data_IF_843173389471
#
_entry.id   IF_843173389471
#
_cell.length_a   1.000
_cell.length_b   1.000
_cell.length_c   1.000
_cell.angle_alpha   90.00
_cell.angle_beta   90.00
_cell.angle_gamma   90.00
#
_symmetry.space_group_name_H-M   'P 1'
#
loop_
_entity.id
_entity.type
_entity.pdbx_description
1 polymer ?
#
# COMPACT_ATOMS: atom_id res chain seq x y z
N UNK A 1 16.04 57.90 -25.96
CA UNK A 1 16.83 57.17 -25.32
C UNK A 1 16.95 56.74 -24.22
N UNK A 2 16.97 55.77 -23.89
CA UNK A 2 16.67 54.39 -23.36
C UNK A 2 17.54 53.82 -22.34
N UNK A 3 16.80 53.73 -20.73
CA UNK A 3 16.92 53.35 -19.47
C UNK A 3 15.72 53.02 -18.82
N UNK A 4 15.44 51.94 -19.07
CA UNK A 4 14.59 51.21 -18.44
C UNK A 4 14.93 50.48 -17.42
N UNK A 5 14.87 50.61 -16.10
CA UNK A 5 15.04 50.29 -15.04
C UNK A 5 15.01 49.12 -14.72
N UNK A 6 15.61 47.99 -13.96
CA UNK A 6 15.71 46.56 -13.70
C UNK A 6 14.38 46.05 -13.44
N UNK A 7 13.94 45.10 -14.26
CA UNK A 7 13.23 43.94 -13.34
C UNK A 7 13.57 43.25 -13.73
N UNK A 8 13.94 42.30 -12.44
CA UNK A 8 14.33 40.72 -12.14
C UNK A 8 13.14 40.19 -11.82
N UNK A 9 12.57 39.41 -12.59
CA UNK A 9 11.62 38.34 -12.62
C UNK A 9 11.49 37.51 -10.97
N UNK A 10 10.52 37.55 -10.46
CA UNK A 10 10.63 37.28 -9.10
C UNK A 10 10.49 35.79 -9.25
N UNK A 11 11.31 34.79 -8.83
CA UNK A 11 11.33 33.23 -9.12
C UNK A 11 10.16 33.16 -8.17
N UNK A 12 8.68 33.20 -7.75
CA UNK A 12 7.83 32.83 -7.14
C UNK A 12 8.25 31.18 -6.70
N UNK A 13 8.35 31.48 -5.12
CA UNK A 13 9.04 30.23 -4.85
C UNK A 13 7.81 29.23 -4.74
N UNK A 14 7.58 28.47 -5.90
CA UNK A 14 6.30 27.38 -6.13
C UNK A 14 7.29 26.16 -5.16
N UNK A 15 6.73 26.11 -4.22
CA UNK A 15 6.56 25.03 -3.16
C UNK A 15 6.27 24.04 -4.45
N UNK A 16 7.58 22.57 -4.91
CA UNK A 16 7.75 21.54 -5.25
C UNK A 16 6.88 20.45 -4.38
N UNK A 17 5.44 20.33 -4.85
CA UNK A 17 4.64 19.28 -4.79
C UNK A 17 5.78 18.83 -3.49
N UNK A 18 5.74 18.19 -2.23
CA UNK A 18 6.60 16.79 -1.80
C UNK A 18 5.54 15.94 -2.65
N UNK A 19 6.11 15.16 -3.22
CA UNK A 19 6.24 13.27 -3.98
C UNK A 19 5.11 13.37 -2.73
N UNK A 20 3.85 12.67 -3.30
CA UNK A 20 3.16 11.82 -1.83
C UNK A 20 3.99 10.86 -2.26
N UNK A 21 4.51 10.32 -1.07
CA UNK A 21 4.83 9.19 -0.56
C UNK A 21 4.57 7.93 -0.59
N UNK A 22 3.03 7.95 -0.61
CA UNK A 22 1.86 7.47 -1.08
C UNK A 22 1.44 6.85 -2.31
N UNK A 23 1.36 5.73 -2.27
CA UNK A 23 0.66 5.36 -4.14
C UNK A 23 -0.54 3.93 -3.45
N UNK A 24 -1.96 4.47 -2.83
CA UNK A 24 -2.53 3.68 -2.84
C UNK A 24 -3.08 2.75 -3.96
N UNK A 25 -3.08 3.37 -4.80
CA UNK A 25 -3.58 2.14 -6.13
C UNK A 25 -2.31 1.00 -5.88
N UNK A 26 -1.29 1.20 -5.65
CA UNK A 26 0.07 -0.21 -5.95
C UNK A 26 -0.49 -0.70 -4.59
N UNK A 27 -1.04 0.32 -3.75
CA UNK A 27 -1.01 -0.84 -1.98
C UNK A 27 -1.96 -1.77 -2.20
N UNK A 28 -3.66 -1.27 -2.72
CA UNK A 28 -4.24 -1.88 -3.21
C UNK A 28 -4.00 -3.35 -4.31
N UNK A 29 -3.10 -2.71 -5.64
CA UNK A 29 -2.97 -4.07 -6.57
C UNK A 29 -2.31 -4.94 -5.60
N UNK A 30 -1.42 -4.82 -4.69
CA UNK A 30 -0.42 -5.94 -4.11
C UNK A 30 -1.43 -6.64 -3.00
N UNK A 31 -2.46 -6.11 -1.98
CA UNK A 31 -3.31 -6.73 -1.62
C UNK A 31 -4.31 -7.28 -2.12
N UNK A 32 -5.11 -6.80 -3.52
CA UNK A 32 -6.04 -7.47 -4.17
C UNK A 32 -5.22 -8.70 -4.72
N UNK A 33 -3.95 -8.76 -5.49
CA UNK A 33 -3.61 -9.78 -5.56
C UNK A 33 -3.20 -10.87 -4.82
N UNK A 34 -2.75 -10.64 -3.05
CA UNK A 34 -2.65 -11.55 -2.09
C UNK A 34 -4.26 -12.41 -1.94
N UNK A 35 -5.14 -11.36 -2.31
CA UNK A 35 -6.41 -11.72 -1.58
C UNK A 35 -7.25 -12.78 -3.05
N UNK A 36 -6.65 -12.09 -4.22
CA UNK A 36 -7.05 -13.29 -5.00
C UNK A 36 -6.48 -14.98 -5.46
N UNK A 37 -4.94 -14.60 -4.81
CA UNK A 37 -4.60 -16.32 -4.97
C UNK A 37 -3.44 -16.04 -3.80
N UNK A 38 -3.62 -16.80 -2.79
CA UNK A 38 -2.52 -17.44 -1.53
C UNK A 38 -1.45 -17.33 -1.63
N UNK A 39 -0.89 -18.50 -3.21
CA UNK A 39 0.55 -18.36 -3.41
C UNK A 39 1.63 -17.20 -3.99
N UNK A 40 0.48 -16.11 -4.31
CA UNK A 40 1.54 -14.68 -4.34
C UNK A 40 1.51 -14.18 -3.81
N UNK A 41 1.58 -14.24 -2.13
CA UNK A 41 1.91 -13.57 -0.90
C UNK A 41 3.19 -14.05 -0.82
N UNK A 42 4.02 -15.41 -0.93
CA UNK A 42 5.32 -15.77 -1.02
C UNK A 42 6.33 -14.78 -2.03
N UNK A 43 5.67 -14.59 -2.92
CA UNK A 43 6.86 -14.08 -3.66
C UNK A 43 6.94 -12.17 -3.09
N UNK A 44 5.67 -11.45 -3.26
CA UNK A 44 5.58 -10.64 -2.75
C UNK A 44 6.12 -10.09 -1.29
N UNK A 45 6.00 -11.08 -0.63
CA UNK A 45 6.68 -10.88 1.00
C UNK A 45 8.14 -10.31 0.53
N UNK A 46 8.30 -11.07 -0.57
CA UNK A 46 10.20 -11.10 -0.44
C UNK A 46 10.53 -9.30 -0.81
N UNK A 47 9.93 -8.52 -1.08
CA UNK A 47 9.67 -7.54 -1.60
C UNK A 47 9.36 -6.51 -0.57
N UNK A 48 8.08 -6.70 -0.26
CA UNK A 48 7.16 -5.71 0.76
C UNK A 48 7.70 -6.39 2.53
N UNK A 49 7.17 -5.30 3.33
CA UNK A 49 6.72 -5.50 4.61
C UNK A 49 5.38 -4.58 5.12
N UNK A 50 5.12 -4.76 6.56
CA UNK A 50 3.84 -4.06 6.80
C UNK A 50 3.88 -2.45 6.56
N UNK A 51 5.26 -2.48 6.80
CA UNK A 51 5.89 -1.31 6.92
C UNK A 51 6.14 -0.59 5.44
N UNK A 52 6.25 -1.13 4.68
CA UNK A 52 5.99 -0.76 2.93
C UNK A 52 4.51 0.25 2.85
N UNK A 53 3.62 -0.49 3.39
CA UNK A 53 1.99 0.38 3.04
C UNK A 53 1.88 1.96 4.37
N UNK A 54 1.36 2.51 3.23
CA UNK A 54 1.10 4.08 3.91
C UNK A 54 0.17 3.77 4.74
N UNK A 55 -1.24 3.23 4.30
CA UNK A 55 -2.54 3.20 5.30
C UNK A 55 -2.20 1.98 6.26
N UNK A 56 -2.57 2.84 7.54
CA UNK A 56 -2.37 1.82 8.81
C UNK A 56 -3.38 0.78 8.59
N UNK A 57 -4.63 0.67 8.03
CA UNK A 57 -5.61 -0.56 7.18
C UNK A 57 -4.61 -1.73 6.49
N UNK A 58 -4.03 -0.87 5.36
CA UNK A 58 -3.24 -1.93 4.43
C UNK A 58 -2.20 -2.36 5.28
N UNK A 59 -1.26 -1.54 5.91
CA UNK A 59 -0.45 -2.31 6.94
C UNK A 59 -0.41 -3.99 7.99
N UNK A 60 -2.18 -3.61 8.46
CA UNK A 60 -2.71 -4.56 9.44
C UNK A 60 -3.16 -5.36 8.76
N UNK A 61 -3.75 -5.54 7.31
CA UNK A 61 -4.21 -6.33 6.52
C UNK A 61 -2.77 -6.78 6.24
N UNK A 62 -1.94 -6.57 5.26
CA UNK A 62 -0.56 -7.33 4.91
C UNK A 62 -0.38 -8.25 6.02
N UNK A 63 -0.30 -8.03 7.05
CA UNK A 63 0.51 -8.10 8.09
C UNK A 63 -0.23 -9.77 8.69
N UNK A 64 -1.86 -9.60 8.42
CA UNK A 64 -2.68 -10.24 8.63
C UNK A 64 -2.53 -11.42 7.65
N UNK A 65 -2.29 -11.04 6.14
CA UNK A 65 -2.46 -12.15 5.19
C UNK A 65 -1.07 -12.72 5.14
N UNK A 66 0.52 -11.86 5.88
CA UNK A 66 1.35 -13.09 5.32
C UNK A 66 1.50 -13.71 6.78
N UNK A 67 0.38 -13.41 7.80
CA UNK A 67 1.13 -14.54 9.26
C UNK A 67 -0.13 -15.09 8.83
N UNK A 68 -1.19 -15.07 8.70
CA UNK A 68 -2.12 -16.75 7.91
C UNK A 68 -1.31 -17.35 7.14
N UNK A 69 -0.72 -16.98 6.05
CA UNK A 69 0.00 -18.00 4.87
C UNK A 69 0.91 -18.60 5.34
N UNK A 70 1.53 -18.05 6.57
CA UNK A 70 3.29 -18.45 7.68
C UNK A 70 2.37 -19.39 8.07
N UNK A 71 1.38 -19.48 8.89
CA UNK A 71 0.64 -21.03 9.61
C UNK A 71 0.13 -22.21 8.57
N UNK A 72 0.78 -21.63 7.28
CA UNK A 72 0.29 -22.79 6.53
C UNK A 72 -1.07 -22.59 5.81
N UNK A 73 -1.81 -21.83 6.48
CA UNK A 73 -3.64 -21.31 5.93
C UNK A 73 -3.44 -20.68 4.38
N UNK A 74 -4.05 -21.43 3.30
CA UNK A 74 -4.74 -20.78 2.07
C UNK A 74 -5.49 -19.36 2.62
N UNK A 75 -5.49 -18.31 1.98
CA UNK A 75 -6.21 -16.91 2.20
C UNK A 75 -6.39 -16.48 1.03
N UNK A 76 -7.59 -15.92 1.00
CA UNK A 76 -8.69 -15.24 0.20
C UNK A 76 -9.77 -14.24 0.49
N UNK A 77 -10.18 -13.52 -0.26
CA UNK A 77 -11.19 -12.23 0.32
C UNK A 77 -12.31 -12.89 1.12
N UNK A 78 -12.66 -14.35 1.00
CA UNK A 78 -13.75 -14.80 1.84
C UNK A 78 -13.08 -15.40 3.02
N UNK A 79 -12.38 -16.14 2.99
CA UNK A 79 -11.75 -16.93 4.05
C UNK A 79 -10.77 -15.60 5.22
N UNK A 80 -10.12 -14.29 4.66
CA UNK A 80 -10.22 -13.50 5.30
C UNK A 80 -11.18 -12.87 6.10
N UNK A 81 -11.91 -12.85 5.35
CA UNK A 81 -13.06 -12.01 5.82
C UNK A 81 -14.15 -12.63 6.86
N UNK A 82 -14.26 -14.19 6.64
CA UNK A 82 -14.61 -14.97 7.63
C UNK A 82 -13.54 -15.25 9.42
N UNK A 83 -12.37 -15.11 9.08
CA UNK A 83 -11.49 -15.43 9.97
C UNK A 83 -11.41 -13.84 10.53
N UNK A 84 -12.12 -12.48 10.00
CA UNK A 84 -11.56 -10.91 10.75
C UNK A 84 -13.01 -10.87 11.65
N UNK A 85 -13.89 -11.23 10.83
CA UNK A 85 -15.44 -11.41 11.64
C UNK A 85 -15.84 -12.33 12.49
N UNK A 86 -14.79 -13.39 12.93
CA UNK A 86 -15.14 -14.16 13.74
C UNK A 86 -14.51 -13.53 15.33
N UNK A 87 -15.68 -14.11 16.45
CA UNK A 87 -15.56 -13.47 17.68
C UNK A 87 -14.26 -13.89 18.15
N UNK A 88 -14.00 -15.05 17.90
CA UNK A 88 -12.52 -15.82 18.67
C UNK A 88 -11.01 -15.91 17.77
N UNK A 89 -11.09 -14.59 16.88
CA UNK A 89 -9.99 -14.52 16.02
C UNK A 89 -9.09 -13.39 16.10
N UNK A 90 -9.01 -12.47 14.83
CA UNK A 90 -7.92 -11.58 15.04
C UNK A 90 -8.64 -10.35 14.94
N UNK A 91 -7.90 -9.39 16.01
CA UNK A 91 -8.78 -8.24 16.31
C UNK A 91 -9.09 -7.62 14.62
N UNK A 92 -10.49 -6.92 14.77
CA UNK A 92 -10.43 -5.99 13.54
C UNK A 92 -10.38 -5.16 13.01
N UNK A 93 -10.05 -4.72 11.95
CA UNK A 93 -9.25 -4.14 11.50
C UNK A 93 -9.26 -2.68 10.71
N UNK A 94 -9.70 -1.70 11.23
CA UNK A 94 -10.93 -0.45 11.20
C UNK A 94 -10.76 0.15 9.60
N UNK A 95 -11.62 -0.19 8.92
CA UNK A 95 -12.14 0.58 7.23
C UNK A 95 -11.74 -0.78 6.66
N UNK A 96 -11.66 -2.07 7.24
CA UNK A 96 -11.81 -3.78 6.18
C UNK A 96 -13.06 -3.99 6.63
N UNK A 97 -13.83 -4.24 5.53
CA UNK A 97 -15.03 -4.95 5.67
C UNK A 97 -14.96 -6.12 4.05
N UNK A 98 -16.14 -6.76 4.61
CA UNK A 98 -16.34 -7.54 3.47
C UNK A 98 -16.36 -7.08 1.87
N UNK A 99 -17.05 -6.00 1.84
CA UNK A 99 -17.31 -5.30 0.33
C UNK A 99 -15.39 -4.57 0.28
N UNK A 100 -15.31 -4.01 1.18
CA UNK A 100 -13.46 -3.44 0.84
C UNK A 100 -12.93 -4.73 0.33
N UNK A 101 -12.69 -6.23 1.09
CA UNK A 101 -11.87 -6.87 0.58
C UNK A 101 -12.53 -7.61 -0.67
N UNK A 102 -13.45 -7.72 -1.21
CA UNK A 102 -13.90 -7.71 -2.44
C UNK A 102 -13.01 -6.80 -3.55
N UNK A 103 -13.77 -5.65 -2.96
CA UNK A 103 -13.32 -4.15 -4.03
C UNK A 103 -11.33 -4.07 -4.10
N UNK A 104 -10.79 -4.69 -3.51
CA UNK A 104 -9.23 -4.95 -3.54
C UNK A 104 -9.08 -5.75 -4.62
N UNK A 105 -10.04 -7.34 -5.26
CA UNK A 105 -9.79 -8.30 -5.97
C UNK A 105 -10.03 -7.32 -7.28
N UNK A 106 -10.73 -6.01 -7.53
CA UNK A 106 -10.72 -5.55 -8.79
C UNK A 106 -9.45 -4.97 -9.48
N UNK A 107 -8.31 -4.89 -8.26
CA UNK A 107 -7.20 -4.49 -8.51
C UNK A 107 -6.10 -5.41 -8.76
N UNK A 108 -6.76 -6.81 -8.64
CA UNK A 108 -5.74 -7.90 -8.76
C UNK A 108 -4.79 -8.21 -10.30
N UNK A 109 -3.58 -7.64 -10.07
CA UNK A 109 -2.56 -8.19 -11.23
C UNK A 109 -1.46 -9.02 -11.42
N UNK A 110 -1.12 -9.48 -11.97
CA UNK A 110 -0.24 -10.31 -12.66
C UNK A 110 1.07 -9.89 -12.41
N UNK A 111 1.23 -8.58 -12.62
CA UNK A 111 2.25 -7.51 -12.51
C UNK A 111 2.32 -6.99 -11.05
N UNK A 112 1.75 -7.55 -9.99
CA UNK A 112 1.84 -6.87 -8.63
C UNK A 112 3.04 -6.57 -7.73
N UNK A 113 4.51 -7.54 -8.84
CA UNK A 113 5.43 -7.14 -7.83
C UNK A 113 5.89 -6.37 -8.51
N UNK A 114 6.06 -5.35 -9.68
CA UNK A 114 6.26 -4.19 -9.96
C UNK A 114 5.59 -3.15 -8.63
N UNK A 115 4.65 -3.48 -8.37
CA UNK A 115 3.61 -2.42 -6.99
C UNK A 115 4.68 -2.52 -6.18
N UNK A 116 4.61 -3.84 -5.69
CA UNK A 116 4.96 -3.90 -4.37
C UNK A 116 6.41 -3.18 -4.33
N UNK A 117 7.41 -3.43 -5.79
CA UNK A 117 9.13 -2.40 -5.72
C UNK A 117 8.05 -1.28 -5.67
N UNK A 118 7.52 -0.70 -6.31
CA UNK A 118 7.00 0.97 -5.74
C UNK A 118 6.77 1.10 -4.85
N UNK A 119 6.01 0.72 -3.67
CA UNK A 119 5.37 0.97 -2.61
C UNK A 119 6.84 0.71 -1.36
N UNK A 120 7.69 -0.37 -1.37
CA UNK A 120 8.46 -0.22 -1.00
C UNK A 120 9.92 0.82 -1.09
N UNK A 121 9.81 1.28 -2.58
CA UNK A 121 10.35 2.50 -2.33
C UNK A 121 10.11 3.24 -1.78
N UNK A 122 9.09 4.01 -2.19
CA UNK A 122 8.06 4.81 -1.51
C UNK A 122 8.02 5.18 0.31
N UNK A 123 8.15 4.15 0.76
CA UNK A 123 8.21 3.78 2.32
C UNK A 123 10.05 3.81 2.72
N UNK A 124 10.73 3.84 2.10
CA UNK A 124 12.57 4.10 2.04
C UNK A 124 12.49 5.60 2.01
N UNK A 125 12.26 6.19 1.08
CA UNK A 125 12.19 7.49 0.95
C UNK A 125 11.19 8.51 2.24
N UNK A 126 10.11 7.68 2.70
CA UNK A 126 9.49 8.76 3.83
C UNK A 126 10.26 8.41 4.76
N UNK A 127 10.89 7.15 5.51
CA UNK A 127 11.93 7.11 6.29
C UNK A 127 12.95 8.38 6.59
N UNK A 128 13.47 8.62 5.14
CA UNK A 128 14.58 9.76 4.85
C UNK A 128 14.15 10.80 5.25
N UNK A 129 13.33 11.16 4.84
CA UNK A 129 12.11 12.40 4.63
C UNK A 129 11.62 12.98 6.26
N UNK A 130 11.49 11.78 7.30
CA UNK A 130 11.05 11.92 8.53
C UNK A 130 12.24 12.10 9.69
N UNK A 131 13.63 12.16 9.23
CA UNK A 131 14.57 12.19 10.00
C UNK A 131 15.31 13.50 10.24
#
# INVERSE_FOLDING_TARGET
>A
MNERRDTHPEHNGATRPVPLLADIAAEQTVLGTALMRSSTIGGLRDTVTAASFHRPAHADLWDFLATTYNAGNPVTAETAWARLSSTTGHPTIPGVDAGYLIQLLEHATAAAGIHAGRIRDLARLRVVHER
#
